data_IF_887157978778
#
_entry.id   IF_887157978778
#
_cell.length_a   1.000
_cell.length_b   1.000
_cell.length_c   1.000
_cell.angle_alpha   90.00
_cell.angle_beta   90.00
_cell.angle_gamma   90.00
#
_symmetry.space_group_name_H-M   'P 1'
#
loop_
_entity.id
_entity.type
_entity.pdbx_description
1 polymer ?
#
# COMPACT_ATOMS: atom_id res chain seq x y z
N UNK A 1 11.78 -12.12 26.71
CA UNK A 1 11.08 -11.60 26.26
C UNK A 1 12.07 -11.04 24.95
N UNK A 2 11.63 -11.00 23.12
CA UNK A 2 12.53 -11.56 22.33
C UNK A 2 11.99 -9.67 21.72
N UNK A 3 13.14 -8.99 21.80
CA UNK A 3 13.30 -7.62 21.16
C UNK A 3 12.95 -7.91 19.77
N UNK A 4 11.80 -7.47 19.72
CA UNK A 4 10.89 -7.22 18.19
C UNK A 4 11.69 -6.53 16.77
N UNK A 5 12.27 -6.78 16.24
CA UNK A 5 13.30 -6.86 15.00
C UNK A 5 12.10 -5.83 14.11
N UNK A 6 13.08 -4.69 13.68
CA UNK A 6 12.49 -3.91 12.79
C UNK A 6 11.46 -4.77 11.67
N UNK A 7 10.08 -4.64 11.76
CA UNK A 7 9.02 -5.05 10.60
C UNK A 7 9.38 -4.41 9.32
N UNK A 8 10.54 -4.76 8.69
CA UNK A 8 10.56 -4.03 7.24
C UNK A 8 9.47 -4.07 6.01
N UNK A 9 9.90 -3.47 4.86
CA UNK A 9 8.97 -3.29 4.23
C UNK A 9 8.29 -4.90 3.61
N UNK A 10 9.20 -5.36 3.73
CA UNK A 10 8.47 -7.19 3.36
C UNK A 10 7.23 -7.40 4.15
N UNK A 11 7.34 -6.99 5.69
CA UNK A 11 6.35 -7.43 6.39
C UNK A 11 4.47 -6.72 6.20
N UNK A 12 4.66 -5.61 5.29
CA UNK A 12 3.75 -4.81 4.85
C UNK A 12 3.15 -5.07 3.90
N UNK A 13 4.30 -5.63 2.77
CA UNK A 13 3.58 -6.32 1.85
C UNK A 13 2.85 -7.50 1.63
N UNK A 14 2.95 -8.71 3.01
CA UNK A 14 2.94 -9.96 3.14
C UNK A 14 1.64 -9.14 3.71
N UNK A 15 1.32 -8.33 4.93
CA UNK A 15 0.35 -7.74 5.37
C UNK A 15 -0.81 -7.73 4.45
N UNK A 16 -0.36 -6.83 3.16
CA UNK A 16 -1.75 -6.47 2.44
C UNK A 16 -1.98 -7.42 1.12
N UNK A 17 -0.87 -8.65 1.38
CA UNK A 17 -1.37 -9.62 0.49
C UNK A 17 -2.50 -10.53 1.25
N UNK A 18 -2.72 -10.54 2.81
CA UNK A 18 -3.57 -11.21 3.79
C UNK A 18 -4.80 -9.77 3.40
N UNK A 19 -4.68 -9.08 3.17
CA UNK A 19 -5.69 -8.31 3.38
C UNK A 19 -6.24 -8.89 1.86
N UNK A 20 -6.19 -8.35 0.88
CA UNK A 20 -6.34 -8.78 -0.76
C UNK A 20 -6.85 -10.59 -0.49
N UNK A 21 -6.62 -11.29 0.07
CA UNK A 21 -7.00 -12.48 0.20
C UNK A 21 -8.42 -12.53 1.02
N UNK A 22 -8.14 -11.68 2.11
CA UNK A 22 -9.88 -11.38 3.13
C UNK A 22 -10.60 -10.63 2.13
N UNK A 23 -10.14 -10.03 0.89
CA UNK A 23 -11.27 -9.14 0.19
C UNK A 23 -11.79 -10.11 -0.54
N UNK A 24 -11.21 -10.74 -0.97
CA UNK A 24 -11.28 -11.85 -2.07
C UNK A 24 -12.04 -12.88 -1.64
N UNK A 25 -11.80 -13.55 -0.65
CA UNK A 25 -12.85 -14.26 0.17
C UNK A 25 -14.12 -13.75 1.09
N UNK A 26 -14.20 -12.38 0.58
CA UNK A 26 -15.70 -11.94 1.20
C UNK A 26 -15.88 -11.76 2.78
N UNK A 27 -14.42 -11.99 3.68
CA UNK A 27 -14.50 -12.27 4.87
C UNK A 27 -14.92 -10.56 5.56
N UNK A 28 -14.80 -9.60 4.86
CA UNK A 28 -14.93 -8.58 5.25
C UNK A 28 -16.50 -8.14 5.25
N UNK A 29 -17.37 -8.91 4.93
CA UNK A 29 -18.65 -8.32 3.99
C UNK A 29 -19.70 -9.62 4.12
N UNK A 30 -19.27 -10.73 3.99
CA UNK A 30 -20.12 -11.95 3.94
C UNK A 30 -20.34 -12.83 5.75
N UNK A 31 -21.19 -13.32 6.14
CA UNK A 31 -21.18 -14.04 7.11
C UNK A 31 -20.12 -15.18 6.99
N UNK A 32 -19.67 -15.46 8.08
CA UNK A 32 -18.70 -16.66 8.20
C UNK A 32 -18.98 -18.10 7.88
N UNK A 33 -20.52 -18.81 8.18
CA UNK A 33 -20.97 -19.66 7.43
C UNK A 33 -21.00 -19.78 6.03
N UNK A 34 -21.41 -18.30 5.19
CA UNK A 34 -21.35 -18.69 3.54
C UNK A 34 -20.85 -19.57 2.75
N UNK A 35 -20.86 -20.49 2.04
CA UNK A 35 -19.88 -21.10 1.63
C UNK A 35 -19.35 -20.98 0.21
N UNK A 36 -19.58 -19.79 -0.47
CA UNK A 36 -19.36 -19.18 -1.65
C UNK A 36 -19.14 -17.72 -1.41
N UNK A 37 -18.44 -17.11 -2.73
CA UNK A 37 -18.54 -15.82 -2.54
C UNK A 37 -18.65 -15.57 -4.11
N UNK A 38 -19.21 -14.48 -4.72
CA UNK A 38 -19.14 -13.92 -5.91
C UNK A 38 -18.06 -12.55 -6.22
N UNK A 39 -17.40 -12.86 -7.47
CA UNK A 39 -16.50 -12.23 -7.82
C UNK A 39 -16.75 -11.07 -8.32
N UNK A 40 -16.92 -9.64 -7.98
CA UNK A 40 -17.81 -8.77 -8.90
C UNK A 40 -16.59 -7.81 -8.54
N UNK A 41 -15.58 -7.57 -10.02
CA UNK A 41 -14.31 -6.78 -10.27
C UNK A 41 -14.20 -5.49 -9.92
N UNK A 42 -15.60 -4.45 -10.29
CA UNK A 42 -15.38 -3.06 -9.78
C UNK A 42 -15.87 -3.04 -8.46
N UNK A 43 -16.52 -3.70 -7.78
CA UNK A 43 -17.16 -3.85 -6.25
C UNK A 43 -15.80 -3.92 -5.45
N UNK A 44 -14.64 -5.08 -6.02
CA UNK A 44 -13.42 -5.70 -5.30
C UNK A 44 -12.64 -4.57 -5.63
N UNK A 45 -12.55 -3.74 -6.39
CA UNK A 45 -11.73 -2.41 -6.83
C UNK A 45 -11.70 -1.87 -6.32
N UNK A 46 -12.99 -1.14 -6.03
CA UNK A 46 -13.52 0.01 -4.65
C UNK A 46 -12.71 0.14 -3.52
N UNK A 47 -12.83 -1.12 -2.98
CA UNK A 47 -12.62 -1.75 -1.77
C UNK A 47 -10.94 -1.85 -1.82
N UNK A 48 -10.52 -2.45 -2.69
CA UNK A 48 -9.08 -2.21 -2.67
C UNK A 48 -8.23 -0.89 -2.67
N UNK A 49 -8.63 0.16 -3.52
CA UNK A 49 -8.66 1.25 -3.79
C UNK A 49 -8.61 2.10 -2.51
N UNK A 50 -9.87 1.71 -1.79
CA UNK A 50 -9.94 2.39 -0.72
C UNK A 50 -9.45 2.10 0.66
N UNK A 51 -8.72 0.68 0.78
CA UNK A 51 -8.10 0.04 1.41
C UNK A 51 -6.91 0.67 1.59
N UNK A 52 -6.07 0.78 0.14
CA UNK A 52 -4.41 1.49 0.07
C UNK A 52 -5.13 2.79 0.48
N UNK A 53 -6.13 3.48 -0.08
CA UNK A 53 -6.11 4.88 0.15
C UNK A 53 -6.50 5.50 1.79
N UNK A 54 -7.11 4.62 2.36
CA UNK A 54 -7.81 4.87 3.82
C UNK A 54 -6.41 4.11 4.68
N UNK A 55 -5.71 3.07 4.61
CA UNK A 55 -4.53 2.99 5.20
C UNK A 55 -3.55 3.77 5.12
N UNK A 56 -3.19 4.67 6.10
CA UNK A 56 -1.73 5.08 6.03
C UNK A 56 -0.91 4.55 5.87
N UNK A 57 -0.75 3.60 6.56
CA UNK A 57 0.44 2.74 6.46
C UNK A 57 1.02 2.08 5.25
N UNK A 58 -0.55 1.57 4.60
CA UNK A 58 -0.19 1.14 2.89
C UNK A 58 0.33 2.46 2.59
N UNK A 59 -0.30 3.95 2.31
CA UNK A 59 -0.40 5.10 1.75
C UNK A 59 1.41 5.18 1.64
N UNK A 60 1.65 5.34 3.01
CA UNK A 60 3.16 5.79 2.99
C UNK A 60 4.48 4.48 2.98
N UNK A 61 4.01 3.90 2.91
CA UNK A 61 4.92 2.22 2.87
C UNK A 61 4.62 1.47 1.51
N UNK A 62 3.46 1.63 0.94
CA UNK A 62 3.46 0.19 -0.33
C UNK A 62 3.58 1.62 -1.60
N UNK A 63 2.68 2.86 -1.38
CA UNK A 63 2.10 3.57 -2.41
C UNK A 63 3.02 5.23 -2.23
N UNK A 64 3.71 5.69 -1.26
CA UNK A 64 3.49 6.94 -1.20
C UNK A 64 5.01 7.90 -0.97
N UNK A 65 6.02 7.01 -0.65
CA UNK A 65 7.04 8.15 -0.15
C UNK A 65 7.88 8.81 -1.35
N UNK A 66 7.22 8.11 -2.84
CA UNK A 66 8.76 7.83 -3.52
C UNK A 66 7.64 8.75 -5.11
N UNK A 67 6.87 8.96 -5.45
CA UNK A 67 6.06 9.53 -6.67
C UNK A 67 6.39 11.04 -6.69
N UNK A 68 7.43 11.19 -7.89
CA UNK A 68 7.90 12.39 -8.09
C UNK A 68 7.08 12.55 -9.39
N UNK A 69 6.39 13.61 -9.74
CA UNK A 69 5.52 14.31 -8.33
C UNK A 69 4.62 13.77 -7.17
N UNK A 70 4.70 13.81 -6.32
CA UNK A 70 3.91 13.02 -5.36
C UNK A 70 2.45 13.50 -5.77
N UNK A 71 1.90 12.07 -5.62
CA UNK A 71 0.26 12.01 -6.13
C UNK A 71 -0.18 13.26 -5.07
N UNK A 72 -1.03 14.17 -5.53
CA UNK A 72 -1.94 15.21 -5.11
C UNK A 72 -2.71 14.64 -3.31
N UNK A 73 -3.19 13.46 -3.66
CA UNK A 73 -4.06 13.03 -2.77
C UNK A 73 -3.94 11.21 -2.56
N UNK A 74 -4.11 10.74 -1.35
CA UNK A 74 -4.41 9.72 -1.43
C UNK A 74 -4.91 8.38 -2.31
N UNK A 75 -5.85 9.12 -3.07
CA UNK A 75 -6.92 8.27 -4.02
C UNK A 75 -5.84 8.17 -5.54
N UNK A 76 -5.38 8.90 -5.86
CA UNK A 76 -4.49 9.17 -7.09
C UNK A 76 -3.32 8.15 -6.74
N UNK A 77 -2.70 8.25 -5.18
CA UNK A 77 -1.42 7.49 -4.73
C UNK A 77 -2.10 5.81 -4.99
N UNK A 78 -3.05 5.94 -4.35
CA UNK A 78 -3.87 4.32 -4.71
C UNK A 78 -3.92 3.79 -5.56
N UNK A 79 -4.58 4.48 -6.66
CA UNK A 79 -4.73 4.28 -7.96
C UNK A 79 -3.96 3.97 -8.84
N UNK A 80 -2.34 4.83 -8.97
CA UNK A 80 -0.92 4.51 -9.29
C UNK A 80 -0.35 3.54 -9.13
N UNK A 81 -0.99 2.91 -7.51
CA UNK A 81 -0.05 1.81 -7.05
C UNK A 81 -0.71 0.38 -7.67
N UNK A 82 -2.33 0.68 -8.07
CA UNK A 82 -3.12 -0.01 -8.90
C UNK A 82 -2.53 -0.80 -9.97
N UNK A 83 -2.17 0.59 -10.98
CA UNK A 83 -1.62 0.61 -12.21
C UNK A 83 -0.32 -0.12 -12.43
N UNK A 84 0.31 0.22 -11.47
CA UNK A 84 1.87 0.28 -11.99
C UNK A 84 2.62 -1.33 -10.73
N UNK A 85 1.97 -1.57 -10.32
CA UNK A 85 1.87 -2.84 -9.49
C UNK A 85 0.79 -3.91 -9.64
N UNK A 86 -0.74 -3.54 -9.00
CA UNK A 86 -1.33 -4.32 -9.21
C UNK A 86 -1.95 -5.15 -10.76
N UNK A 87 -2.63 -4.06 -11.52
CA UNK A 87 -2.67 -4.64 -13.14
C UNK A 87 -1.28 -4.85 -13.81
N UNK A 88 -0.51 -4.42 -13.11
CA UNK A 88 1.19 -4.50 -14.12
C UNK A 88 1.50 -5.98 -14.51
N UNK A 89 1.89 -6.25 -15.92
CA UNK A 89 1.67 -7.81 -16.56
C UNK A 89 3.11 -8.46 -15.91
N UNK A 90 2.72 -9.64 -15.27
CA UNK A 90 3.85 -10.26 -14.85
C UNK A 90 4.76 -11.13 -15.83
N UNK A 91 5.58 -11.08 -16.09
CA UNK A 91 6.52 -11.64 -17.15
C UNK A 91 6.47 -13.17 -17.16
N UNK A 92 6.58 -13.76 -18.00
CA UNK A 92 6.89 -15.35 -17.94
C UNK A 92 7.53 -16.10 -18.02
N UNK A 93 8.58 -17.32 -17.67
CA UNK A 93 9.57 -17.90 -18.26
C UNK A 93 9.42 -18.71 -19.41
N UNK A 94 10.23 -19.13 -20.23
CA UNK A 94 9.90 -20.21 -21.43
C UNK A 94 9.64 -21.22 -20.75
N UNK A 95 8.44 -21.67 -20.88
CA UNK A 95 7.81 -23.10 -20.92
C UNK A 95 7.52 -23.21 -19.34
N UNK A 96 7.51 -22.21 -18.39
CA UNK A 96 7.11 -21.79 -17.01
C UNK A 96 6.28 -21.06 -16.59
N UNK A 97 4.64 -21.74 -15.96
CA UNK A 97 3.91 -20.58 -15.51
C UNK A 97 4.49 -19.80 -14.31
N UNK A 98 3.84 -18.45 -14.42
CA UNK A 98 4.34 -17.27 -13.78
C UNK A 98 3.25 -17.07 -12.42
N UNK A 99 3.83 -16.36 -11.58
CA UNK A 99 3.36 -16.28 -10.18
C UNK A 99 1.63 -15.98 -10.21
N UNK A 100 1.44 -15.16 -11.24
CA UNK A 100 0.22 -14.71 -12.20
C UNK A 100 -0.82 -16.01 -12.12
N UNK A 101 0.13 -16.84 -12.68
CA UNK A 101 -0.82 -17.73 -13.58
C UNK A 101 -0.64 -19.18 -12.53
N UNK A 102 -0.34 -19.06 -11.55
CA UNK A 102 -0.76 -20.26 -10.52
C UNK A 102 -1.47 -19.69 -9.26
N UNK A 103 -1.63 -17.79 -9.00
CA UNK A 103 -2.77 -17.54 -8.47
C UNK A 103 -4.18 -17.88 -9.42
N UNK A 104 -4.36 -17.73 -10.52
CA UNK A 104 -5.47 -18.06 -11.26
C UNK A 104 -5.49 -19.13 -11.24
N UNK A 105 -4.49 -20.38 -11.28
CA UNK A 105 -4.80 -21.73 -11.21
C UNK A 105 -5.79 -22.21 -9.69
N UNK A 106 -4.79 -21.38 -8.89
CA UNK A 106 -5.65 -21.36 -7.25
C UNK A 106 -7.27 -21.47 -7.22
N UNK A 107 -7.47 -19.96 -7.59
CA UNK A 107 -8.94 -19.72 -8.17
C UNK A 107 -9.95 -20.35 -8.72
N UNK A 108 -9.25 -20.98 -9.82
CA UNK A 108 -10.04 -21.76 -10.77
C UNK A 108 -9.98 -23.15 -10.07
N UNK A 109 -9.61 -23.66 -9.40
CA UNK A 109 -9.75 -24.77 -8.19
C UNK A 109 -10.77 -24.28 -7.44
N UNK A 110 -10.99 -23.41 -7.10
CA UNK A 110 -12.38 -22.59 -6.28
C UNK A 110 -13.62 -22.46 -7.02
N UNK A 111 -13.42 -22.48 -8.37
CA UNK A 111 -14.72 -22.22 -9.41
C UNK A 111 -16.08 -23.05 -9.01
N UNK A 112 -17.12 -22.32 -8.94
CA UNK A 112 -18.64 -23.09 -8.40
C UNK A 112 -19.01 -22.63 -10.42
N UNK A 113 -19.09 -23.77 -10.74
CA UNK A 113 -19.46 -23.65 -12.44
C UNK A 113 -18.55 -24.03 -13.45
N UNK A 114 -18.67 -23.72 -14.61
CA UNK A 114 -17.44 -23.91 -16.00
C UNK A 114 -16.80 -22.70 -16.13
N UNK A 115 -16.08 -22.37 -15.34
CA UNK A 115 -14.72 -21.26 -15.64
C UNK A 115 -14.44 -21.02 -17.11
N UNK A 116 -14.18 -19.47 -17.22
CA UNK A 116 -14.13 -19.16 -18.47
C UNK A 116 -12.84 -19.96 -19.30
N UNK A 117 -12.55 -20.26 -20.43
CA UNK A 117 -11.10 -20.87 -21.02
C UNK A 117 -10.04 -19.98 -20.97
N UNK A 118 -9.09 -20.81 -20.48
CA UNK A 118 -7.99 -19.24 -20.47
C UNK A 118 -7.41 -19.13 -21.43
N UNK A 119 -7.09 -18.25 -21.41
CA UNK A 119 -6.45 -17.15 -22.17
C UNK A 119 -5.27 -16.97 -22.34
N UNK A 120 -4.04 -17.14 -23.29
CA UNK A 120 -3.09 -17.14 -23.30
C UNK A 120 -2.28 -15.70 -23.31
N UNK A 121 -2.86 -15.09 -22.16
CA UNK A 121 -2.35 -13.61 -21.77
C UNK A 121 -1.41 -13.35 -20.65
N UNK A 122 -0.36 -12.92 -20.64
CA UNK A 122 0.56 -12.15 -19.56
C UNK A 122 -0.34 -11.71 -18.48
N UNK A 123 -0.67 -12.37 -17.35
CA UNK A 123 -1.61 -11.93 -16.23
C UNK A 123 -0.59 -10.47 -15.33
N UNK A 124 -1.52 -9.81 -14.23
CA UNK A 124 -1.22 -9.13 -13.06
C UNK A 124 -2.04 -10.21 -11.92
N UNK A 125 -1.26 -9.38 -10.94
CA UNK A 125 -1.96 -9.93 -9.88
C UNK A 125 -3.63 -9.57 -10.11
N UNK A 126 -3.71 -8.77 -10.39
CA UNK A 126 -5.34 -7.95 -10.29
C UNK A 126 -6.31 -8.81 -11.37
N UNK A 127 -5.76 -9.48 -12.89
CA UNK A 127 -6.39 -9.83 -13.57
C UNK A 127 -6.47 -11.25 -13.16
N UNK A 128 -5.25 -11.72 -12.66
CA UNK A 128 -5.36 -13.36 -11.67
C UNK A 128 -6.42 -13.30 -10.97
N UNK A 129 -6.53 -12.59 -10.50
CA UNK A 129 -8.19 -12.34 -9.40
C UNK A 129 -9.10 -12.26 -9.53
N UNK A 130 -9.40 -11.48 -10.99
CA UNK A 130 -10.62 -11.44 -11.40
C UNK A 130 -11.01 -11.84 -12.91
N UNK A 131 -10.20 -11.68 -13.64
CA UNK A 131 -10.26 -12.25 -14.80
C UNK A 131 -10.89 -13.69 -14.75
N UNK A 132 -11.02 -14.87 -13.97
CA UNK A 132 -11.64 -15.76 -13.61
C UNK A 132 -12.94 -16.48 -13.54
N UNK A 133 -13.11 -17.36 -12.63
CA UNK A 133 -14.58 -17.50 -12.33
C UNK A 133 -15.56 -16.69 -11.11
N UNK A 134 -16.47 -16.15 -12.09
CA UNK A 134 -17.49 -14.81 -11.16
C UNK A 134 -17.59 -15.35 -10.06
N UNK A 135 -17.79 -16.93 -9.44
CA UNK A 135 -18.39 -17.41 -7.88
C UNK A 135 -17.59 -18.17 -8.00
N UNK A 136 -16.95 -18.44 -6.47
CA UNK A 136 -16.06 -19.45 -5.95
C UNK A 136 -16.12 -19.95 -4.72
N UNK A 137 -16.31 -21.11 -4.33
CA UNK A 137 -15.67 -21.51 -3.11
C UNK A 137 -14.92 -20.80 -2.41
N UNK A 138 -15.35 -20.53 -0.93
CA UNK A 138 -14.76 -19.78 -0.02
C UNK A 138 -13.72 -20.37 0.74
N UNK A 139 -12.38 -19.73 1.11
CA UNK A 139 -11.24 -20.56 1.69
C UNK A 139 -11.73 -20.10 3.10
N UNK A 140 -12.17 -21.04 3.68
CA UNK A 140 -12.83 -21.31 5.22
C UNK A 140 -12.06 -21.71 5.63
N UNK A 141 -11.08 -22.99 5.22
CA UNK A 141 -9.72 -23.69 6.39
C UNK A 141 -8.89 -22.25 6.23
N UNK A 142 -8.44 -21.93 7.59
CA UNK A 142 -7.15 -21.45 7.59
C UNK A 142 -5.69 -21.31 6.66
N UNK A 143 -5.76 -22.56 6.38
CA UNK A 143 -3.99 -23.16 5.37
C UNK A 143 -4.78 -22.49 4.10
N UNK A 144 -6.11 -22.94 3.67
CA UNK A 144 -6.40 -22.84 2.65
C UNK A 144 -6.33 -21.22 2.10
N UNK A 145 -6.81 -20.34 3.09
CA UNK A 145 -6.78 -18.56 3.03
C UNK A 145 -5.46 -18.20 3.67
N UNK A 146 -4.53 -19.31 4.08
CA UNK A 146 -3.03 -19.04 3.78
C UNK A 146 -2.46 -19.23 3.22
N UNK A 147 -2.41 -20.13 2.26
CA UNK A 147 -2.06 -19.90 0.68
C UNK A 147 -2.67 -19.41 -0.74
N UNK A 148 -3.91 -18.78 -0.38
CA UNK A 148 -4.55 -17.94 -1.30
C UNK A 148 -3.36 -16.47 -0.99
N UNK A 149 -3.68 -15.88 0.25
CA UNK A 149 -2.29 -15.42 0.72
C UNK A 149 -1.11 -15.40 0.17
N UNK A 150 -0.08 -16.32 0.21
CA UNK A 150 0.80 -16.56 0.05
C UNK A 150 1.05 -16.48 -1.88
N UNK A 151 -0.09 -17.09 -2.57
CA UNK A 151 -0.36 -16.63 -3.86
C UNK A 151 -0.13 -15.36 -4.24
N UNK A 152 -0.93 -14.58 -3.46
CA UNK A 152 -1.14 -13.27 -3.75
C UNK A 152 0.23 -12.28 -3.52
N UNK A 153 0.85 -12.98 -2.31
CA UNK A 153 2.26 -12.03 -1.60
C UNK A 153 3.50 -12.60 -2.83
N UNK A 154 3.42 -13.87 -3.62
CA UNK A 154 4.14 -13.88 -4.83
C UNK A 154 4.17 -13.34 -5.79
N UNK A 155 2.74 -12.77 -6.24
CA UNK A 155 2.73 -11.77 -7.02
C UNK A 155 3.01 -10.38 -6.98
N UNK A 156 2.31 -10.38 -5.73
CA UNK A 156 3.14 -8.66 -5.07
C UNK A 156 4.31 -8.69 -5.37
N UNK A 157 5.20 -9.97 -4.73
CA UNK A 157 6.38 -9.72 -4.37
C UNK A 157 7.24 -9.28 -6.12
N UNK A 158 7.09 -10.33 -7.38
CA UNK A 158 6.94 -10.30 -8.07
C UNK A 158 7.16 -8.80 -9.39
N UNK A 159 5.57 -7.96 -8.62
CA UNK A 159 5.07 -6.73 -9.72
C UNK A 159 5.55 -5.62 -8.86
N UNK A 160 5.51 -5.41 -7.23
CA UNK A 160 6.54 -4.54 -6.44
C UNK A 160 8.30 -4.55 -7.23
N UNK A 161 8.59 -5.43 -7.88
CA UNK A 161 9.90 -6.00 -8.28
C UNK A 161 10.67 -4.58 -9.21
N UNK A 162 10.06 -4.43 -10.08
CA UNK A 162 10.57 -3.22 -10.83
C UNK A 162 10.16 -2.09 -10.17
N UNK A 163 9.33 -1.47 -9.31
CA UNK A 163 9.04 -0.70 -8.56
C UNK A 163 9.44 -0.30 -7.84
N UNK A 164 10.40 -1.25 -6.88
CA UNK A 164 11.90 -0.96 -5.64
C UNK A 164 12.63 -0.98 -6.59
N UNK A 165 12.93 -1.25 -7.83
CA UNK A 165 14.61 -0.75 -8.29
C UNK A 165 14.55 0.42 -8.78
N UNK A 166 13.29 0.91 -9.82
CA UNK A 166 13.29 2.31 -10.11
C UNK A 166 13.35 3.11 -8.46
N UNK A 167 12.71 2.57 -7.38
CA UNK A 167 13.14 3.50 -6.34
C UNK A 167 14.29 4.02 -5.73
N UNK A 168 15.21 2.92 -5.83
CA UNK A 168 16.51 2.54 -5.73
C UNK A 168 17.36 3.68 -6.46
N UNK A 169 17.11 3.52 -7.85
CA UNK A 169 17.70 4.60 -9.20
C UNK A 169 17.27 6.07 -7.97
N UNK A 170 16.39 6.51 -7.18
CA UNK A 170 15.64 7.68 -6.76
C UNK A 170 14.79 8.51 -8.28
N UNK A 171 14.37 7.63 -8.78
CA UNK A 171 13.79 7.62 -10.06
C UNK A 171 12.02 7.85 -9.90
N UNK A 172 11.29 8.31 -10.40
CA UNK A 172 10.03 8.05 -10.03
C UNK A 172 9.18 6.68 -11.13
N UNK A 173 8.57 5.71 -10.62
CA UNK A 173 8.09 4.52 -10.92
C UNK A 173 7.39 4.93 -12.49
N UNK A 174 5.98 5.89 -12.15
CA UNK A 174 5.64 6.51 -13.37
C UNK A 174 6.07 6.73 -14.51
N UNK A 175 7.45 7.04 -14.69
CA UNK A 175 7.89 7.64 -16.05
C UNK A 175 8.74 6.68 -16.53
N UNK A 176 9.21 5.59 -15.68
CA UNK A 176 10.05 4.31 -15.80
C UNK A 176 9.11 2.74 -15.97
N UNK A 177 8.18 3.04 -15.40
CA UNK A 177 7.21 1.48 -15.83
C UNK A 177 5.97 1.38 -16.63
N UNK A 178 5.71 2.58 -17.26
CA UNK A 178 4.56 2.58 -18.04
C UNK A 178 5.04 3.68 -19.25
N UNK A 179 4.44 3.46 -20.46
CA UNK A 179 4.65 4.00 -21.86
C UNK A 179 6.16 3.30 -22.52
N UNK A 180 6.25 4.56 -23.70
CA UNK A 180 7.37 3.94 -24.52
C UNK A 180 8.57 3.84 -23.81
N UNK A 181 9.34 4.24 -22.68
CA UNK A 181 10.19 4.39 -22.02
C UNK A 181 10.61 3.54 -20.95
N UNK A 182 9.10 2.45 -20.89
CA UNK A 182 9.49 1.17 -19.83
C UNK A 182 10.51 0.42 -19.78
N UNK A 183 11.32 0.39 -18.83
CA UNK A 183 12.62 0.26 -18.18
C UNK A 183 12.49 -1.48 -17.98
N UNK A 184 12.97 -2.52 -18.64
CA UNK A 184 12.68 -3.74 -18.21
C UNK A 184 13.80 -4.11 -16.91
N UNK A 185 13.12 -5.39 -16.24
CA UNK A 185 13.51 -5.23 -14.39
C UNK A 185 14.97 -5.72 -14.42
N UNK A 186 15.89 -6.01 -15.38
CA UNK A 186 16.64 -6.88 -15.49
C UNK A 186 17.73 -5.36 -15.84
N UNK A 187 17.44 -4.71 -16.90
CA UNK A 187 18.02 -3.34 -16.91
C UNK A 187 18.05 -2.47 -15.66
N UNK A 188 17.06 -2.28 -15.08
CA UNK A 188 17.19 -1.68 -13.56
C UNK A 188 17.57 -2.22 -12.97
N UNK A 189 17.80 -3.58 -12.41
CA UNK A 189 18.66 -3.85 -11.25
C UNK A 189 20.32 -3.71 -12.10
N UNK A 190 20.68 -3.63 -13.12
CA UNK A 190 21.95 -3.60 -13.31
C UNK A 190 22.25 -1.91 -13.14
N UNK A 191 21.47 -1.17 -13.79
CA UNK A 191 21.84 -0.02 -13.23
C UNK A 191 21.64 0.56 -11.90
N UNK A 192 21.13 -0.06 -11.07
CA UNK A 192 21.21 0.05 -9.32
C UNK A 192 22.54 -0.56 -9.11
N UNK A 193 23.10 -1.68 -10.17
CA UNK A 193 24.46 -1.89 -9.76
C UNK A 193 25.42 -1.31 -10.39
N UNK A 194 25.43 -0.43 -11.24
CA UNK A 194 25.87 0.38 -11.70
C UNK A 194 26.27 1.81 -10.92
N UNK A 195 25.00 2.13 -10.58
CA UNK A 195 24.93 3.37 -9.40
C UNK A 195 26.02 3.26 -8.26
N UNK A 196 25.57 1.80 -7.44
CA UNK A 196 26.61 1.25 -6.19
C UNK A 196 28.28 1.41 -6.63
N UNK A 197 28.28 0.56 -7.96
CA UNK A 197 29.55 0.77 -8.32
C UNK A 197 30.02 2.49 -8.51
N UNK A 198 29.58 3.46 -9.18
CA UNK A 198 29.57 4.60 -9.22
C UNK A 198 29.77 5.29 -8.10
N UNK A 199 29.22 4.97 -7.21
CA UNK A 199 28.95 5.58 -5.75
C UNK A 199 30.60 5.41 -5.08
N UNK A 200 30.81 3.90 -5.54
CA UNK A 200 32.24 3.50 -4.92
C UNK A 200 33.39 4.21 -5.50
N UNK A 201 32.95 4.30 -6.85
CA UNK A 201 33.99 4.67 -7.41
C UNK A 201 34.49 6.45 -7.54
N UNK A 202 33.08 7.22 -7.01
CA UNK A 202 33.19 8.58 -6.67
C UNK A 202 33.62 8.57 -5.02
N UNK A 203 34.12 7.39 -4.61
CA UNK A 203 34.70 7.76 -2.78
C UNK A 203 33.13 8.17 -2.08
N UNK A 204 32.02 8.12 -2.42
CA UNK A 204 31.27 8.14 -1.88
C UNK A 204 30.67 9.76 -2.12
N UNK A 205 31.05 10.50 -2.64
CA UNK A 205 30.90 12.29 -3.07
C UNK A 205 29.72 11.93 -3.73
N UNK A 206 28.70 12.37 -3.07
CA UNK A 206 27.55 12.81 -4.05
C UNK A 206 27.62 14.48 -4.18
N UNK A 207 26.29 15.15 -5.06
CA UNK A 207 26.45 15.68 -5.25
C UNK A 207 27.66 16.99 -6.16
N UNK A 208 28.02 16.14 -7.39
CA UNK A 208 29.35 16.45 -8.10
C UNK A 208 28.92 15.58 -9.51
N UNK A 209 29.14 15.78 -10.50
CA UNK A 209 29.06 15.37 -11.79
C UNK A 209 30.18 14.16 -11.94
N UNK A 210 29.90 12.93 -12.01
CA UNK A 210 31.04 11.73 -11.97
C UNK A 210 32.04 12.41 -13.58
N UNK A 211 33.36 12.21 -12.61
CA UNK A 211 34.03 12.27 -14.43
C UNK A 211 34.23 11.07 -15.64
N UNK A 212 34.76 11.09 -16.52
CA UNK A 212 35.09 9.95 -17.40
C UNK A 212 35.44 9.10 -17.23
N UNK A 213 35.60 8.91 -16.09
CA UNK A 213 36.99 7.77 -15.46
C UNK A 213 36.09 7.10 -14.37
N UNK A 214 35.47 7.86 -13.51
CA UNK A 214 34.43 6.92 -12.82
C UNK A 214 33.40 6.51 -13.17
N UNK A 215 32.73 7.04 -14.41
CA UNK A 215 31.62 5.97 -15.06
C UNK A 215 32.66 4.84 -15.89
N UNK A 216 33.14 5.37 -16.73
CA UNK A 216 34.13 3.86 -17.46
C UNK A 216 34.59 2.75 -16.07
N UNK A 217 35.13 3.25 -15.07
CA UNK A 217 35.40 2.23 -14.11
C UNK A 217 33.89 1.37 -13.82
N UNK A 218 32.82 2.78 -13.06
CA UNK A 218 31.66 1.84 -12.64
C UNK A 218 30.96 0.82 -13.82
N UNK A 219 31.27 1.62 -15.03
CA UNK A 219 30.47 0.26 -15.74
C UNK A 219 31.16 -0.67 -16.26
N UNK A 220 32.74 -0.51 -16.14
CA UNK A 220 33.71 -2.10 -15.72
C UNK A 220 33.39 -2.97 -15.31
N UNK A 221 32.98 -2.32 -14.15
CA UNK A 221 32.39 -3.30 -12.67
C UNK A 221 30.95 -3.75 -13.17
N UNK A 222 30.10 -2.72 -13.36
CA UNK A 222 28.45 -3.34 -13.29
C UNK A 222 28.13 -2.85 -14.81
N UNK A 223 28.40 -3.41 -15.72
CA UNK A 223 27.70 -3.51 -17.32
C UNK A 223 25.98 -3.29 -17.29
N UNK A 224 25.54 -2.25 -17.76
CA UNK A 224 24.29 -2.14 -18.07
C UNK A 224 23.41 -2.62 -19.42
N UNK A 225 22.78 -3.85 -19.58
CA UNK A 225 22.57 -4.37 -20.46
C UNK A 225 21.71 -3.70 -21.55
N UNK A 226 21.84 -3.43 -22.96
CA UNK A 226 21.62 -2.66 -24.32
C UNK A 226 22.50 -1.59 -24.53
N UNK A 227 23.33 -1.69 -23.59
CA UNK A 227 24.31 -0.16 -23.87
C UNK A 227 25.71 -1.02 -24.11
N UNK A 228 26.69 -0.42 -24.83
CA UNK A 228 27.79 -0.39 -25.09
C UNK A 228 28.74 -0.45 -24.36
N UNK A 229 29.28 0.57 -23.93
CA UNK A 229 29.99 1.88 -22.86
C UNK A 229 28.93 2.58 -22.02
N UNK A 230 29.89 3.01 -20.98
CA UNK A 230 29.60 3.99 -20.06
C UNK A 230 29.21 5.56 -21.15
N UNK A 231 29.50 5.84 -21.96
CA UNK A 231 29.36 7.02 -22.63
C UNK A 231 27.52 6.74 -23.39
N UNK A 232 27.50 5.65 -24.30
CA UNK A 232 25.95 5.54 -24.64
C UNK A 232 24.92 5.01 -23.51
N UNK A 233 25.59 4.57 -22.56
CA UNK A 233 24.62 4.84 -21.28
C UNK A 233 24.36 6.04 -20.72
N UNK A 234 25.53 7.17 -20.32
CA UNK A 234 25.01 8.29 -19.93
C UNK A 234 24.43 9.05 -20.93
N UNK A 235 24.25 9.00 -22.32
CA UNK A 235 23.43 9.64 -23.02
C UNK A 235 21.82 9.45 -23.15
N UNK A 236 22.04 7.92 -22.76
CA UNK A 236 20.51 7.56 -22.95
C UNK A 236 19.73 8.27 -21.90
N UNK A 237 18.32 8.21 -21.91
CA UNK A 237 17.24 8.58 -20.95
C UNK A 237 17.73 8.11 -19.60
N UNK A 238 17.62 6.92 -19.21
CA UNK A 238 17.92 6.09 -17.85
C UNK A 238 18.87 6.41 -17.34
N UNK A 239 20.32 6.37 -18.47
CA UNK A 239 21.67 6.72 -17.61
C UNK A 239 21.65 8.59 -16.99
N UNK A 240 20.97 9.28 -18.02
CA UNK A 240 21.01 10.37 -17.68
C UNK A 240 20.98 11.10 -16.62
N UNK A 241 18.80 10.39 -16.74
CA UNK A 241 18.40 10.42 -15.33
C UNK A 241 18.97 10.06 -13.99
N UNK A 242 19.90 8.96 -13.90
CA UNK A 242 20.28 8.61 -12.76
C UNK A 242 21.86 9.33 -12.60
N UNK A 243 22.12 10.08 -13.50
CA UNK A 243 23.70 10.85 -13.25
C UNK A 243 22.82 12.10 -12.58
N UNK A 244 22.11 12.62 -13.39
CA UNK A 244 21.35 13.84 -12.54
C UNK A 244 21.16 13.88 -11.37
N UNK A 245 20.43 12.82 -10.78
CA UNK A 245 20.48 12.27 -9.44
C UNK A 245 21.47 12.54 -8.26
N UNK A 246 22.31 11.44 -8.93
CA UNK A 246 23.77 11.55 -8.16
C UNK A 246 24.38 13.01 -8.36
N UNK A 247 24.83 13.71 -9.28
CA UNK A 247 25.07 14.85 -9.33
C UNK A 247 24.75 16.21 -8.52
N UNK A 248 23.24 16.00 -7.61
CA UNK A 248 22.74 16.52 -6.52
C UNK A 248 21.70 18.09 -7.28
N UNK A 249 21.76 17.47 -8.99
CA UNK A 249 21.10 18.85 -9.10
C UNK A 249 19.41 18.21 -9.70
N UNK A 250 19.01 17.39 -8.97
CA UNK A 250 17.88 16.77 -8.87
C UNK A 250 17.69 16.44 -7.44
N UNK A 251 17.71 17.64 -6.40
CA UNK A 251 17.70 17.73 -4.65
C UNK A 251 16.51 17.05 -4.27
N UNK A 252 15.36 16.84 -4.63
CA UNK A 252 14.22 15.93 -4.54
C UNK A 252 14.38 14.65 -3.65
N UNK A 253 14.65 14.97 -2.63
CA UNK A 253 15.19 13.59 -1.88
C UNK A 253 15.51 12.68 -2.26
N UNK A 254 17.00 12.43 -2.11
CA UNK A 254 17.52 11.35 -1.87
C UNK A 254 17.25 10.11 -0.69
N UNK A 255 15.84 10.31 -0.33
CA UNK A 255 15.94 9.99 0.86
C UNK A 255 16.22 8.14 0.12
N UNK A 256 17.07 7.48 0.89
CA UNK A 256 17.43 6.18 0.15
C UNK A 256 16.27 5.33 0.52
N UNK A 257 15.84 4.08 0.09
CA UNK A 257 15.19 3.01 0.67
C UNK A 257 15.48 3.12 1.87
N UNK A 258 16.76 2.69 2.14
CA UNK A 258 16.89 1.99 3.49
C UNK A 258 16.35 2.99 4.58
N UNK A 259 16.48 4.40 4.32
CA UNK A 259 16.21 5.87 4.82
C UNK A 259 14.86 5.38 5.43
N UNK A 260 14.13 5.64 4.39
CA UNK A 260 12.94 5.40 4.49
C UNK A 260 12.00 4.09 5.30
N UNK A 261 12.61 3.02 4.56
CA UNK A 261 12.51 1.84 5.61
C UNK A 261 12.74 1.68 7.09
N UNK A 262 14.14 2.83 7.42
CA UNK A 262 13.99 2.98 8.35
C UNK A 262 13.22 3.77 9.69
N UNK A 263 13.26 5.18 8.82
CA UNK A 263 11.84 5.60 8.90
C UNK A 263 10.58 4.93 9.38
N UNK A 264 9.78 4.40 8.15
CA UNK A 264 8.96 3.80 8.67
C UNK A 264 9.28 2.59 9.75
N UNK A 265 10.27 2.05 9.77
CA UNK A 265 10.29 1.25 11.04
C UNK A 265 10.12 1.65 12.19
N UNK A 266 11.17 3.31 12.39
CA UNK A 266 11.03 4.42 13.87
C UNK A 266 9.48 4.82 13.88
N UNK A 267 8.71 4.98 13.03
CA UNK A 267 7.59 5.23 13.25
C UNK A 267 6.01 4.17 13.74
N UNK A 268 6.88 3.14 12.99
CA UNK A 268 5.69 1.70 12.84
C UNK A 268 5.90 1.41 14.69
N UNK A 269 6.80 1.20 15.31
CA UNK A 269 6.37 1.40 16.58
C UNK A 269 5.08 2.13 17.33
N UNK A 270 4.25 1.16 17.46
CA UNK A 270 2.67 1.61 17.24
C UNK A 270 1.95 2.62 18.89
N UNK A 271 2.55 3.93 18.37
CA UNK A 271 2.37 4.41 19.14
C UNK A 271 0.91 5.59 19.43
N UNK A 272 0.45 4.66 17.91
CA UNK A 272 -1.22 5.18 17.24
C UNK A 272 -2.26 3.45 17.84
N UNK A 273 -1.65 3.11 18.55
CA UNK A 273 -2.65 1.67 18.71
C UNK A 273 -2.80 2.26 20.33
N UNK A 274 -2.31 2.76 21.46
CA UNK A 274 -2.29 2.86 22.29
C UNK A 274 -3.51 3.49 22.50
N UNK A 275 -4.90 3.46 23.25
CA UNK A 275 -5.97 3.94 23.61
C UNK A 275 -5.11 5.91 24.04
N UNK A 276 -6.07 6.62 23.35
CA UNK A 276 -5.46 8.21 23.91
C UNK A 276 -5.93 8.27 25.19
N UNK A 277 -6.90 7.78 25.80
CA UNK A 277 -7.40 7.79 26.78
C UNK A 277 -7.84 6.14 27.68
N UNK A 278 -7.74 6.27 28.58
CA UNK A 278 -8.12 5.00 29.78
C UNK A 278 -8.97 5.34 29.57
N UNK A 279 -10.08 3.86 29.89
CA UNK A 279 -11.85 3.90 29.96
C UNK A 279 -11.79 4.74 31.14
N UNK A 280 -11.47 4.84 31.99
CA UNK A 280 -11.69 5.53 33.37
C UNK A 280 -11.36 7.33 32.87
N UNK A 281 -11.02 7.21 31.97
CA UNK A 281 -10.70 8.59 32.02
C UNK A 281 -11.76 9.13 30.81
N UNK A 282 -12.03 8.32 29.77
CA UNK A 282 -12.98 8.83 28.37
C UNK A 282 -14.26 9.25 28.89
N UNK A 283 -15.16 9.10 29.92
CA UNK A 283 -16.26 9.16 30.23
C UNK A 283 -16.07 10.99 30.72
N UNK A 284 -15.41 11.19 31.52
CA UNK A 284 -14.65 12.88 32.35
C UNK A 284 -14.79 13.83 30.92
N UNK A 285 -13.78 13.16 30.04
CA UNK A 285 -13.25 13.68 28.88
C UNK A 285 -14.06 14.04 27.69
N UNK A 286 -15.36 13.29 27.50
CA UNK A 286 -16.12 13.21 27.14
C UNK A 286 -17.34 14.38 27.13
N UNK A 287 -17.49 14.50 28.21
CA UNK A 287 -17.96 16.06 29.07
C UNK A 287 -17.40 17.10 29.22
N UNK A 288 -16.11 17.15 28.84
CA UNK A 288 -15.54 18.54 28.62
C UNK A 288 -15.29 18.97 27.58
N UNK A 289 -15.31 18.04 26.68
CA UNK A 289 -15.51 17.76 24.94
C UNK A 289 -17.03 18.50 24.42
N UNK A 290 -17.75 18.39 25.15
CA UNK A 290 -19.60 18.76 25.25
C UNK A 290 -19.30 20.20 25.50
N UNK A 291 -18.14 20.50 26.70
CA UNK A 291 -18.35 21.44 27.05
C UNK A 291 -17.71 23.08 26.21
N UNK A 292 -16.63 22.08 26.02
CA UNK A 292 -15.99 23.09 24.77
C UNK A 292 -16.73 23.01 23.53
N UNK A 293 -17.76 22.45 22.94
CA UNK A 293 -18.52 22.68 22.13
C UNK A 293 -18.22 21.57 20.93
N UNK A 294 -16.74 20.51 20.83
CA UNK A 294 -16.35 19.72 20.46
C UNK A 294 -17.17 18.37 19.90
N UNK A 295 -18.27 18.24 20.54
CA UNK A 295 -19.07 17.22 20.71
C UNK A 295 -20.48 17.26 20.95
N UNK A 296 -21.40 17.39 20.58
CA UNK A 296 -22.92 17.49 20.79
C UNK A 296 -23.17 16.51 22.32
N UNK A 297 -24.10 17.09 22.71
CA UNK A 297 -24.81 16.42 24.11
C UNK A 297 -25.61 15.06 23.61
N UNK A 298 -26.32 15.05 22.74
CA UNK A 298 -26.35 13.78 21.83
C UNK A 298 -25.42 13.03 21.31
N UNK A 299 -24.32 13.12 20.81
CA UNK A 299 -22.81 12.64 19.90
C UNK A 299 -22.59 11.76 21.48
N UNK A 300 -22.25 12.92 22.90
CA UNK A 300 -22.16 12.51 23.71
C UNK A 300 -22.32 11.06 24.79
N UNK A 301 -23.99 10.89 24.64
CA UNK A 301 -24.56 9.58 24.72
C UNK A 301 -24.87 8.83 23.92
N UNK A 302 -24.57 8.61 22.65
CA UNK A 302 -23.73 7.98 21.81
C UNK A 302 -22.34 7.14 22.10
N UNK A 303 -21.24 8.21 22.07
CA UNK A 303 -20.03 7.76 22.29
C UNK A 303 -19.92 6.53 23.75
N UNK A 304 -20.39 7.49 24.74
CA UNK A 304 -20.89 7.02 25.94
C UNK A 304 -21.01 5.27 25.91
N UNK A 305 -22.02 5.05 25.27
CA UNK A 305 -23.21 3.87 25.55
C UNK A 305 -21.76 2.96 24.25
N UNK A 306 -21.36 3.44 23.46
CA UNK A 306 -20.13 2.60 22.80
C UNK A 306 -19.03 2.17 23.53
N UNK A 307 -18.70 3.23 24.56
CA UNK A 307 -17.54 2.82 25.45
C UNK A 307 -18.03 1.91 26.50
N UNK A 308 -19.36 1.58 26.87
CA UNK A 308 -20.07 0.54 28.06
C UNK A 308 -20.63 -0.67 27.09
N UNK A 309 -19.79 -1.08 25.63
CA UNK A 309 -20.27 -2.01 24.98
C UNK A 309 -21.44 -2.10 24.12
N UNK A 310 -22.35 -1.25 24.77
CA UNK A 310 -23.39 -0.84 24.37
C UNK A 310 -23.78 -1.29 22.66
N UNK A 311 -24.60 -2.45 22.33
CA UNK A 311 -24.81 -2.33 20.75
C UNK A 311 -25.53 -0.88 20.37
N UNK A 312 -24.69 -0.24 18.75
CA UNK A 312 -25.10 1.06 18.54
C UNK A 312 -26.07 0.74 18.17
N UNK A 313 -26.95 0.13 17.89
CA UNK A 313 -28.02 0.64 17.06
C UNK A 313 -28.99 0.47 18.22
N UNK A 314 -28.93 -0.39 19.55
CA UNK A 314 -29.52 0.22 21.08
C UNK A 314 -29.29 1.45 20.84
N UNK A 315 -27.85 2.07 21.43
CA UNK A 315 -27.71 3.32 21.37
C UNK A 315 -28.14 4.56 20.58
N UNK A 316 -28.43 4.37 20.09
CA UNK A 316 -29.22 5.05 18.69
C UNK A 316 -30.90 5.05 18.87
N UNK A 317 -31.77 3.91 19.50
CA UNK A 317 -32.83 3.99 19.72
C UNK A 317 -33.58 4.96 20.08
N UNK A 318 -32.85 5.66 21.02
CA UNK A 318 -33.13 6.64 22.46
C UNK A 318 -33.15 8.01 21.75
N UNK A 319 -32.69 8.37 20.68
CA UNK A 319 -32.66 9.57 20.46
C UNK A 319 -32.99 9.71 18.61
N UNK A 320 -33.54 10.51 18.88
CA UNK A 320 -34.65 11.08 17.89
C UNK A 320 -33.58 12.09 16.86
N UNK A 321 -33.10 13.24 17.53
CA UNK A 321 -32.29 14.23 16.83
C UNK A 321 -30.94 13.52 16.55
N UNK A 322 -30.38 12.38 16.90
CA UNK A 322 -28.99 12.46 16.60
C UNK A 322 -29.48 11.93 14.54
N UNK A 323 -30.58 10.56 15.24
CA UNK A 323 -30.94 10.04 13.89
C UNK A 323 -31.47 10.66 12.69
N UNK A 324 -32.01 11.79 12.81
CA UNK A 324 -32.39 12.47 11.56
C UNK A 324 -31.17 13.65 11.28
N UNK A 325 -29.92 13.91 12.24
CA UNK A 325 -28.78 14.19 11.85
C UNK A 325 -28.31 13.21 11.19
N UNK A 326 -27.89 12.17 11.16
CA UNK A 326 -27.31 11.26 10.53
C UNK A 326 -27.84 10.68 8.76
N UNK A 327 -29.17 11.04 9.04
CA UNK A 327 -30.47 10.70 7.71
C UNK A 327 -29.89 11.57 7.11
N UNK A 328 -29.84 13.05 7.67
CA UNK A 328 -29.77 14.24 6.77
C UNK A 328 -28.68 14.93 6.46
N UNK A 329 -27.82 14.88 6.88
CA UNK A 329 -26.25 14.52 6.73
C UNK A 329 -25.20 13.77 6.47
N UNK A 330 -25.31 12.81 6.63
CA UNK A 330 -24.45 11.89 6.44
C UNK A 330 -25.30 10.38 5.28
N UNK A 331 -26.35 10.96 5.69
CA UNK A 331 -27.05 9.35 3.98
C UNK A 331 -28.02 8.29 5.26
N UNK A 332 -27.67 8.57 6.48
CA UNK A 332 -27.85 7.13 6.95
C UNK A 332 -26.52 6.28 7.16
N UNK A 333 -24.83 6.77 6.54
CA UNK A 333 -24.40 6.34 7.30
C UNK A 333 -23.07 6.61 8.51
N UNK A 334 -23.53 5.56 9.05
CA UNK A 334 -23.32 5.41 10.59
C UNK A 334 -21.89 5.44 11.02
N UNK A 335 -20.93 4.32 10.09
CA UNK A 335 -20.09 4.36 10.47
C UNK A 335 -18.65 5.59 9.86
N UNK A 336 -19.21 6.25 8.92
CA UNK A 336 -18.96 7.69 8.51
C UNK A 336 -18.91 8.56 9.38
N UNK A 337 -20.02 8.35 10.38
CA UNK A 337 -20.22 9.50 11.39
C UNK A 337 -19.78 9.30 12.93
N UNK A 338 -19.67 7.89 12.98
CA UNK A 338 -18.67 7.56 14.08
C UNK A 338 -17.57 7.80 14.02
N UNK A 339 -16.72 7.84 13.04
CA UNK A 339 -15.73 7.85 12.60
C UNK A 339 -15.55 9.47 12.29
N UNK A 340 -15.84 10.14 11.79
CA UNK A 340 -15.62 11.99 12.27
C UNK A 340 -16.13 12.36 13.39
N UNK A 341 -16.61 11.71 14.58
CA UNK A 341 -17.15 12.36 15.87
C UNK A 341 -16.07 11.77 16.54
N UNK A 342 -15.69 10.60 16.39
CA UNK A 342 -14.04 9.86 16.68
C UNK A 342 -12.84 10.91 16.40
N UNK A 343 -12.50 11.22 15.28
CA UNK A 343 -11.45 12.22 15.09
C UNK A 343 -12.00 13.44 15.38
N UNK A 344 -12.92 14.16 15.64
CA UNK A 344 -13.23 15.48 16.40
C UNK A 344 -12.99 15.35 17.89
N UNK A 345 -13.36 14.34 18.51
CA UNK A 345 -12.73 14.02 20.10
C UNK A 345 -11.35 13.69 20.42
N UNK A 346 -10.59 12.98 19.24
CA UNK A 346 -9.37 12.93 19.40
C UNK A 346 -8.48 13.98 19.32
N UNK A 347 -9.12 15.14 17.91
CA UNK A 347 -8.30 16.11 18.06
C UNK A 347 -8.53 16.98 19.39
N UNK A 348 -9.67 16.62 19.82
CA UNK A 348 -9.91 17.63 21.40
C UNK A 348 -8.86 17.17 22.61
N UNK A 349 -8.73 15.86 22.41
CA UNK A 349 -7.78 15.11 23.75
C UNK A 349 -6.35 15.69 23.31
N UNK A 350 -5.84 15.96 21.90
CA UNK A 350 -4.87 16.02 21.57
C UNK A 350 -4.52 17.25 21.89
N UNK A 351 -5.52 18.31 21.90
CA UNK A 351 -5.40 19.49 21.90
C UNK A 351 -5.34 20.02 23.45
N UNK A 352 -6.06 19.46 24.70
CA UNK A 352 -5.94 19.74 26.09
C UNK A 352 -4.49 18.37 26.13
N UNK A 353 -4.12 17.98 26.05
CA UNK A 353 -2.52 17.47 25.90
C UNK A 353 -1.63 18.37 25.61
N UNK A 354 -1.63 19.09 24.33
CA UNK A 354 -0.85 19.99 24.09
C UNK A 354 -0.27 21.15 25.02
N UNK A 355 -1.63 21.51 25.82
CA UNK A 355 -2.03 22.55 26.66
C UNK A 355 -1.69 22.19 28.15
N UNK A 356 -1.17 20.83 28.66
CA UNK A 356 -0.39 20.69 29.88
C UNK A 356 0.85 21.34 30.24
N UNK A 357 0.92 21.96 31.58
CA UNK A 357 2.33 22.44 31.24
C UNK A 357 2.99 21.26 31.43
#
# INVERSE_FOLDING_TARGET
MAEGGAKGGRDLVAQYAGHLANLLNGNDHLPAGTPTVEIRAFQLYDRVARGLSANRRYVEGLVGLWAYPPPPDAEQAADFYFDAVLDRPIGRRPGKPSSADNLRALIQAAAVGPGPAPREEELSTWKAMVNGPTRIRRFLEKTALFELSNRILKCLDAANRPYAEVLRLGLCPRDWLAGDEEVGVNTLKAANAFLKALRTAMNDEVGRRPTPAELAAAFAAAPVPGFPDADAFAKAPLGSAVLTRVAGQDITRMVSYEDVEAFVSETLEDEDDAPLVTEEEALPLLERAVRAGAVAADERNLLAAILEGRPLADAMKTDLGLRRRLKNEWDGDLAAYVSDLSARVAAFVRKEAAGRP
#
